data_IF_438342742150
#
_entry.id   IF_438342742150
#
_cell.length_a   1.000
_cell.length_b   1.000
_cell.length_c   1.000
_cell.angle_alpha   90.00
_cell.angle_beta   90.00
_cell.angle_gamma   90.00
#
_symmetry.space_group_name_H-M   'P 1'
#
loop_
_entity.id
_entity.type
_entity.pdbx_description
1 polymer ?
#
# COMPACT_ATOMS: atom_id res chain seq x y z
N UNK A 1 7.28 -6.31 11.36
CA UNK A 1 7.56 -4.66 11.57
C UNK A 1 8.54 -3.68 12.02
N UNK A 2 9.97 -4.27 12.09
CA UNK A 2 11.10 -3.73 11.79
C UNK A 2 11.38 -3.07 10.33
N UNK A 3 10.99 -3.65 9.24
CA UNK A 3 10.73 -3.19 8.02
C UNK A 3 9.99 -2.12 7.29
N UNK A 4 9.11 -2.01 8.03
CA UNK A 4 8.08 -0.77 8.10
C UNK A 4 8.81 0.24 8.63
N UNK A 5 9.00 0.21 10.34
CA UNK A 5 10.05 1.30 10.58
C UNK A 5 11.26 1.80 10.02
N UNK A 6 11.83 1.28 9.67
CA UNK A 6 12.66 1.38 8.79
C UNK A 6 12.94 2.00 7.81
N UNK A 7 11.70 1.93 6.50
CA UNK A 7 11.30 2.71 5.70
C UNK A 7 10.97 4.01 6.00
N UNK A 8 9.91 3.66 7.29
CA UNK A 8 9.46 5.38 7.55
C UNK A 8 10.32 6.15 8.01
N UNK A 9 11.73 5.18 8.53
CA UNK A 9 12.64 6.61 8.92
C UNK A 9 13.04 7.43 7.62
N UNK A 10 13.54 5.90 6.88
CA UNK A 10 14.56 6.60 5.78
C UNK A 10 13.10 7.64 4.86
N UNK A 11 11.94 7.64 4.69
CA UNK A 11 11.22 7.82 3.68
C UNK A 11 10.53 8.93 4.51
N UNK A 12 10.62 9.54 5.96
CA UNK A 12 9.49 10.38 5.90
C UNK A 12 10.12 11.77 5.67
N UNK A 13 9.28 12.97 5.73
CA UNK A 13 9.42 14.49 5.08
C UNK A 13 10.83 15.15 5.50
N UNK A 14 10.99 14.91 6.78
CA UNK A 14 12.43 15.63 7.73
C UNK A 14 13.71 15.28 7.10
N UNK A 15 13.61 13.80 6.64
CA UNK A 15 14.89 13.27 6.23
C UNK A 15 15.04 13.55 4.71
N UNK A 16 14.10 13.88 3.90
CA UNK A 16 13.91 13.49 2.49
C UNK A 16 14.09 15.27 1.94
N UNK A 17 13.68 16.13 3.58
CA UNK A 17 13.65 17.58 3.66
C UNK A 17 15.22 18.05 3.24
N UNK A 18 15.60 17.27 4.07
CA UNK A 18 17.03 17.45 4.62
C UNK A 18 18.23 16.73 3.58
N UNK A 19 18.21 15.76 3.11
CA UNK A 19 18.90 14.97 2.04
C UNK A 19 18.65 16.17 0.37
N UNK A 20 17.35 16.75 0.54
CA UNK A 20 17.03 17.55 -0.51
C UNK A 20 18.29 19.36 -0.85
N UNK A 21 18.57 19.55 0.72
CA UNK A 21 19.38 20.54 1.00
C UNK A 21 20.52 20.29 1.22
N UNK A 22 20.64 19.47 1.61
CA UNK A 22 22.22 19.01 1.63
C UNK A 22 22.91 18.73 -0.07
N UNK A 23 22.10 18.17 -1.21
CA UNK A 23 22.13 18.31 -2.27
C UNK A 23 21.60 19.58 -3.29
N UNK A 24 21.72 20.30 -2.49
CA UNK A 24 21.40 21.54 -3.60
C UNK A 24 20.06 21.87 -4.58
N UNK A 25 19.08 20.52 -4.30
CA UNK A 25 18.10 20.15 -5.37
C UNK A 25 17.44 21.55 -5.62
N UNK A 26 17.16 22.30 -4.29
CA UNK A 26 16.20 23.39 -4.24
C UNK A 26 16.29 24.68 -4.98
N UNK A 27 17.93 24.27 -5.69
CA UNK A 27 18.31 25.42 -6.58
C UNK A 27 18.32 25.03 -8.07
N UNK A 28 17.14 23.81 -7.96
CA UNK A 28 17.36 23.18 -9.15
C UNK A 28 15.52 23.31 -9.83
N UNK A 29 14.83 23.56 -8.64
CA UNK A 29 13.04 23.63 -8.89
C UNK A 29 12.70 25.21 -9.06
N UNK A 30 12.65 25.20 -10.24
CA UNK A 30 11.25 26.55 -10.63
C UNK A 30 10.51 27.11 -9.90
N UNK A 31 10.80 27.94 -9.24
CA UNK A 31 9.86 28.42 -8.51
C UNK A 31 9.62 29.83 -8.46
N UNK A 32 8.15 30.62 -8.98
CA UNK A 32 8.00 31.78 -8.88
C UNK A 32 8.72 32.65 -7.78
N UNK A 33 8.98 32.27 -6.60
CA UNK A 33 10.12 33.05 -5.20
C UNK A 33 11.04 32.11 -4.79
N UNK A 34 11.69 32.75 -3.98
CA UNK A 34 12.78 32.29 -3.57
C UNK A 34 12.90 30.96 -2.19
N UNK A 35 13.00 29.71 -2.58
CA UNK A 35 12.65 29.04 -1.39
C UNK A 35 13.32 28.75 -0.59
N UNK A 36 14.68 29.89 0.00
CA UNK A 36 15.57 30.01 0.90
C UNK A 36 15.00 30.99 2.07
N UNK A 37 13.86 31.27 1.77
CA UNK A 37 12.52 31.91 2.44
C UNK A 37 11.28 31.63 3.12
N UNK A 38 11.17 29.83 2.74
CA UNK A 38 9.77 29.55 3.26
C UNK A 38 10.33 28.27 3.72
N UNK A 39 9.82 28.36 4.94
CA UNK A 39 9.89 27.15 6.40
C UNK A 39 9.13 25.31 5.24
N UNK A 40 8.34 25.70 4.70
CA UNK A 40 7.36 24.91 4.06
C UNK A 40 7.91 24.14 2.65
N UNK A 41 9.09 24.53 2.16
CA UNK A 41 9.42 23.79 0.96
C UNK A 41 9.49 22.00 0.54
N UNK A 42 9.25 21.67 1.80
CA UNK A 42 9.49 20.48 1.58
C UNK A 42 8.84 19.05 0.71
N UNK A 43 7.18 20.23 1.24
CA UNK A 43 6.37 19.60 0.22
C UNK A 43 6.56 20.14 -1.63
N UNK A 44 7.22 20.64 -1.57
CA UNK A 44 7.29 20.97 -3.14
C UNK A 44 9.04 20.20 -3.78
N UNK A 45 9.25 20.19 -2.77
CA UNK A 45 11.02 18.85 -3.32
C UNK A 45 10.39 17.36 -3.46
N UNK A 46 8.78 16.99 -2.15
CA UNK A 46 8.80 15.75 -2.58
C UNK A 46 7.74 15.67 -3.94
N UNK A 47 6.82 16.57 -4.25
CA UNK A 47 6.44 16.68 -5.56
C UNK A 47 7.20 16.50 -6.84
N UNK A 48 8.54 17.26 -6.65
CA UNK A 48 9.47 17.20 -7.81
C UNK A 48 10.15 16.21 -8.05
N UNK A 49 10.62 15.13 -6.69
CA UNK A 49 11.31 13.80 -6.52
C UNK A 49 10.27 13.17 -7.23
N UNK A 50 9.31 13.11 -6.67
CA UNK A 50 8.36 12.04 -6.68
C UNK A 50 7.45 11.80 -8.79
N UNK A 51 7.71 13.05 -9.08
CA UNK A 51 7.81 13.24 -10.40
C UNK A 51 8.95 12.77 -11.23
N UNK A 52 10.04 13.28 -10.94
CA UNK A 52 11.15 12.63 -11.15
C UNK A 52 11.33 10.98 -11.12
N UNK A 53 11.08 10.63 -10.23
CA UNK A 53 11.62 9.01 -9.85
C UNK A 53 10.00 7.90 -10.91
N UNK A 54 8.93 8.87 -10.68
CA UNK A 54 7.84 8.28 -11.93
C UNK A 54 8.21 8.41 -13.06
N UNK A 55 8.92 9.51 -13.72
CA UNK A 55 8.89 9.85 -15.16
C UNK A 55 10.08 8.66 -15.55
N UNK A 56 11.17 8.39 -14.82
CA UNK A 56 11.81 8.03 -15.44
C UNK A 56 11.70 6.17 -16.23
N UNK A 57 10.76 5.94 -15.21
CA UNK A 57 9.99 4.37 -15.75
C UNK A 57 9.32 4.47 -16.80
N UNK A 58 8.39 5.50 -16.99
CA UNK A 58 7.60 6.11 -18.10
C UNK A 58 8.49 6.18 -19.67
N UNK A 59 9.54 7.57 -19.38
CA UNK A 59 10.12 7.17 -20.54
C UNK A 59 11.17 6.38 -20.75
N UNK A 60 12.10 5.37 -20.13
CA UNK A 60 12.42 4.67 -20.56
C UNK A 60 12.64 3.07 -20.32
N UNK A 61 11.26 2.71 -20.11
CA UNK A 61 10.79 1.57 -19.68
C UNK A 61 10.77 0.95 -18.28
N UNK A 62 10.26 -0.04 -17.58
CA UNK A 62 10.43 -0.15 -16.23
C UNK A 62 11.55 -0.57 -16.26
N UNK A 63 12.48 -1.58 -16.76
CA UNK A 63 13.96 -1.99 -16.52
C UNK A 63 14.68 -0.82 -16.14
N UNK A 64 14.87 -0.20 -17.15
CA UNK A 64 16.49 0.87 -17.24
C UNK A 64 15.57 1.86 -16.83
N UNK A 65 14.78 2.49 -16.13
CA UNK A 65 13.77 3.79 -15.53
C UNK A 65 14.14 3.40 -14.36
N UNK A 66 14.14 2.17 -13.56
CA UNK A 66 14.18 1.91 -12.40
C UNK A 66 15.83 1.52 -11.97
N UNK A 67 16.57 1.31 -12.49
CA UNK A 67 18.16 1.20 -12.73
C UNK A 67 18.41 2.40 -12.63
N UNK A 68 17.94 3.22 -13.18
CA UNK A 68 18.17 4.63 -14.06
C UNK A 68 17.75 5.81 -12.12
N UNK A 69 16.70 5.57 -11.71
CA UNK A 69 16.07 6.11 -10.40
C UNK A 69 17.15 5.59 -9.15
N UNK A 70 17.24 4.21 -9.51
CA UNK A 70 18.40 3.67 -8.54
C UNK A 70 19.47 4.42 -8.19
N UNK A 71 20.33 4.86 -9.38
CA UNK A 71 21.40 4.89 -9.48
C UNK A 71 21.40 6.33 -8.91
N UNK A 72 20.62 7.05 -9.38
CA UNK A 72 20.11 8.80 -8.69
C UNK A 72 20.08 8.91 -7.63
N UNK A 73 19.09 7.77 -6.79
CA UNK A 73 19.04 8.08 -5.97
C UNK A 73 20.33 8.09 -4.59
N UNK A 74 20.78 6.58 -5.38
CA UNK A 74 22.44 6.53 -4.65
C UNK A 74 23.22 7.91 -4.65
N UNK A 75 23.45 8.82 -5.86
CA UNK A 75 24.62 9.82 -5.64
C UNK A 75 23.84 10.70 -4.72
N UNK A 76 22.63 10.80 -4.40
CA UNK A 76 22.25 11.97 -3.37
C UNK A 76 22.37 11.49 -2.56
N UNK A 77 22.20 9.92 -2.11
CA UNK A 77 22.52 9.57 -0.91
C UNK A 77 24.19 9.78 -0.88
N UNK A 78 25.09 9.52 -1.55
CA UNK A 78 26.54 9.65 -1.56
C UNK A 78 26.83 11.08 -0.95
N UNK A 79 25.96 11.97 -1.33
CA UNK A 79 26.02 13.52 -1.07
C UNK A 79 25.77 13.45 0.03
N UNK A 80 24.75 12.45 0.88
CA UNK A 80 24.66 13.31 2.18
C UNK A 80 25.02 12.02 3.54
N UNK A 81 24.92 11.14 2.77
CA UNK A 81 25.76 10.38 3.95
C UNK A 81 26.38 8.83 3.22
N UNK A 82 27.45 8.93 3.00
CA UNK A 82 28.04 8.09 2.07
C UNK A 82 28.13 6.74 2.35
N UNK A 83 28.20 6.74 3.81
CA UNK A 83 27.82 5.44 4.51
C UNK A 83 26.73 4.94 4.40
N UNK A 84 25.28 5.48 4.86
CA UNK A 84 23.92 5.14 4.34
C UNK A 84 23.60 5.27 2.77
N UNK A 85 24.34 5.65 2.16
CA UNK A 85 24.37 5.45 0.56
C UNK A 85 24.73 3.66 0.49
N UNK A 86 25.85 3.15 0.98
CA UNK A 86 26.81 1.96 0.56
C UNK A 86 25.78 1.05 1.54
N UNK A 87 25.03 1.43 3.27
CA UNK A 87 24.43 0.31 3.44
C UNK A 87 22.87 0.01 2.56
N UNK A 88 22.30 1.73 2.02
CA UNK A 88 21.12 0.77 1.12
C UNK A 88 21.39 0.56 -0.39
N UNK A 89 21.92 1.22 -0.79
CA UNK A 89 22.41 0.73 -2.60
C UNK A 89 23.12 -0.50 -2.70
N UNK A 90 24.12 -1.20 -1.55
CA UNK A 90 25.03 -2.42 -1.87
C UNK A 90 24.94 -2.53 -3.10
N UNK A 91 26.34 -2.63 -3.62
CA UNK A 91 26.22 -2.55 -5.27
C UNK A 91 27.06 -3.89 -5.24
N UNK A 92 27.60 -4.31 -4.49
CA UNK A 92 28.60 -5.64 -4.40
C UNK A 92 27.95 -6.81 -5.31
N UNK A 93 28.60 -7.95 -6.10
CA UNK A 93 28.38 -8.76 -6.31
C UNK A 93 28.19 -9.82 -5.21
N UNK A 94 28.96 -9.41 -3.87
CA UNK A 94 28.36 -10.64 -2.72
C UNK A 94 26.76 -10.43 -2.13
N UNK A 95 26.51 -9.06 -2.24
CA UNK A 95 25.05 -8.75 -2.17
C UNK A 95 24.17 -9.66 -3.03
N UNK A 96 24.44 -9.36 -4.18
CA UNK A 96 23.34 -10.17 -5.02
C UNK A 96 23.70 -11.52 -4.72
N UNK A 97 24.45 -11.96 -4.87
CA UNK A 97 24.88 -13.41 -4.38
C UNK A 97 23.82 -13.62 -2.84
N UNK A 98 24.19 -13.02 -1.99
CA UNK A 98 23.41 -13.00 -0.48
C UNK A 98 21.98 -12.55 -1.10
N UNK A 99 21.29 -11.87 -1.56
CA UNK A 99 20.30 -12.29 -2.08
C UNK A 99 19.41 -13.14 -2.45
N UNK A 100 20.02 -13.47 -3.81
CA UNK A 100 20.24 -14.95 -3.93
C UNK A 100 19.63 -15.93 -2.83
N UNK A 101 20.92 -16.36 -2.21
CA UNK A 101 21.06 -17.02 -0.50
C UNK A 101 19.52 -16.76 0.33
N UNK A 102 19.25 -15.92 0.47
CA UNK A 102 18.19 -15.34 0.98
C UNK A 102 16.85 -15.55 0.42
N UNK A 103 16.36 -15.06 -1.12
CA UNK A 103 15.52 -15.59 -1.92
C UNK A 103 15.05 -17.14 -1.72
N UNK A 104 16.67 -18.01 -1.99
CA UNK A 104 16.47 -19.72 -2.09
C UNK A 104 16.59 -19.94 -0.72
N UNK A 105 16.92 -19.53 0.70
CA UNK A 105 17.30 -19.76 1.81
C UNK A 105 16.59 -21.16 2.24
N UNK A 106 14.84 -21.13 1.82
CA UNK A 106 13.34 -22.44 2.02
C UNK A 106 14.04 -23.17 0.91
N UNK A 107 14.81 -23.14 -0.40
CA UNK A 107 14.81 -24.34 -1.36
C UNK A 107 15.40 -25.45 -0.86
N UNK A 108 16.40 -25.40 -0.63
CA UNK A 108 17.01 -26.69 0.38
C UNK A 108 16.08 -27.71 1.26
N UNK A 109 15.34 -26.69 2.43
CA UNK A 109 14.38 -26.76 3.78
C UNK A 109 13.14 -27.96 2.66
N UNK A 110 12.62 -27.20 1.65
CA UNK A 110 11.50 -27.73 1.09
C UNK A 110 11.61 -28.92 0.22
N UNK A 111 13.19 -29.23 -0.20
CA UNK A 111 13.46 -30.47 -1.18
C UNK A 111 13.88 -31.53 -0.41
N UNK A 112 14.03 -31.45 1.01
CA UNK A 112 14.13 -32.38 1.73
C UNK A 112 13.35 -32.89 2.40
N UNK A 113 12.24 -32.39 2.30
CA UNK A 113 10.91 -32.48 3.27
C UNK A 113 9.87 -33.52 2.34
N UNK A 114 9.60 -34.19 3.64
CA UNK A 114 8.62 -35.45 2.95
C UNK A 114 7.12 -35.57 2.10
N UNK A 115 6.71 -34.07 2.53
CA UNK A 115 5.77 -33.42 1.32
C UNK A 115 6.67 -32.54 0.39
N UNK A 116 7.52 -32.80 -0.24
CA UNK A 116 7.78 -31.65 -0.82
C UNK A 116 7.10 -32.01 -2.61
N UNK A 117 6.83 -33.25 -3.22
CA UNK A 117 6.29 -33.67 -4.29
C UNK A 117 5.03 -33.53 -4.09
N UNK A 118 4.10 -33.64 -3.23
CA UNK A 118 3.03 -33.04 -2.80
C UNK A 118 2.58 -31.32 -3.05
N UNK A 119 3.63 -30.75 -2.57
CA UNK A 119 3.64 -29.37 -2.74
C UNK A 119 3.95 -28.56 -3.77
N UNK A 120 5.16 -29.69 -4.43
CA UNK A 120 5.20 -29.36 -6.31
C UNK A 120 4.17 -29.65 -6.88
N UNK A 121 3.25 -30.58 -6.51
CA UNK A 121 1.99 -30.62 -7.38
C UNK A 121 1.11 -29.61 -7.48
N UNK A 122 0.90 -29.21 -5.91
CA UNK A 122 0.13 -28.18 -5.87
C UNK A 122 0.28 -27.10 -6.40
N UNK A 123 1.08 -26.50 -6.52
CA UNK A 123 1.93 -25.41 -7.37
C UNK A 123 1.48 -25.73 -8.51
N UNK A 124 1.97 -26.90 -9.30
CA UNK A 124 1.77 -27.21 -10.54
C UNK A 124 0.39 -26.95 -10.85
N UNK A 125 -0.58 -27.55 -10.21
CA UNK A 125 -2.24 -27.23 -10.09
C UNK A 125 -2.69 -25.83 -10.06
N UNK A 126 -1.95 -24.91 -9.52
CA UNK A 126 -1.93 -23.67 -9.39
C UNK A 126 -1.52 -23.01 -10.76
N UNK A 127 -0.64 -23.25 -11.41
CA UNK A 127 0.31 -22.54 -12.31
C UNK A 127 -0.85 -23.09 -13.00
N UNK A 128 -1.36 -23.80 -13.34
CA UNK A 128 -2.19 -25.05 -14.29
C UNK A 128 -4.06 -23.86 -14.54
N UNK A 129 -3.92 -23.50 -13.33
CA UNK A 129 -5.39 -22.66 -12.92
C UNK A 129 -5.14 -21.20 -13.14
N UNK A 130 -3.62 -20.63 -13.03
CA UNK A 130 -3.32 -19.52 -12.75
C UNK A 130 -2.24 -19.30 -14.12
N UNK A 131 -1.72 -19.04 -15.27
CA UNK A 131 -1.26 -19.47 -15.86
C UNK A 131 -0.24 -18.47 -16.63
N UNK A 132 -1.47 -17.15 -16.04
CA UNK A 132 -0.62 -16.01 -16.33
C UNK A 132 0.51 -15.44 -15.34
N UNK A 133 0.51 -16.07 -14.32
CA UNK A 133 1.00 -15.73 -12.93
C UNK A 133 2.77 -16.38 -12.39
N UNK A 134 3.62 -16.32 -13.36
CA UNK A 134 5.05 -17.05 -13.76
C UNK A 134 5.50 -17.15 -11.91
N UNK A 135 5.65 -17.76 -11.13
CA UNK A 135 5.97 -18.51 -10.23
C UNK A 135 7.11 -19.95 -10.26
N UNK A 136 8.09 -19.26 -10.84
CA UNK A 136 9.22 -20.77 -10.97
C UNK A 136 10.21 -21.29 -9.74
N UNK A 137 9.82 -20.49 -8.58
CA UNK A 137 10.02 -20.83 -7.65
C UNK A 137 9.17 -21.45 -6.34
N UNK A 138 9.20 -22.65 -6.24
CA UNK A 138 7.46 -23.63 -5.11
C UNK A 138 7.85 -23.22 -3.98
N UNK A 139 9.22 -22.73 -3.15
CA UNK A 139 9.05 -22.26 -1.76
C UNK A 139 8.96 -21.06 -1.59
N UNK A 140 8.80 -19.89 -2.68
CA UNK A 140 8.11 -18.70 -2.69
C UNK A 140 6.61 -18.53 -3.13
N UNK A 141 6.37 -19.40 -4.01
CA UNK A 141 5.20 -19.84 -3.81
C UNK A 141 4.33 -19.78 -2.54
N UNK A 142 4.66 -21.06 -2.04
CA UNK A 142 4.28 -21.48 -0.62
C UNK A 142 4.41 -20.44 0.35
N UNK A 143 5.67 -19.44 0.31
CA UNK A 143 5.51 -18.44 1.11
C UNK A 143 4.63 -17.49 1.21
N UNK A 144 4.28 -17.31 -0.01
CA UNK A 144 2.68 -15.99 -0.47
C UNK A 144 1.77 -16.72 0.21
N UNK A 145 1.44 -18.17 0.17
CA UNK A 145 0.32 -18.63 0.63
C UNK A 145 0.47 -18.95 2.20
N UNK A 146 1.61 -18.73 2.80
CA UNK A 146 1.25 -19.30 3.92
C UNK A 146 1.36 -18.24 5.43
N UNK A 147 -0.33 -17.90 5.97
CA UNK A 147 -0.32 -16.97 6.61
C UNK A 147 0.41 -17.41 8.18
N UNK A 148 0.72 -16.06 8.40
CA UNK A 148 0.96 -15.97 9.74
C UNK A 148 0.33 -16.71 11.01
N UNK A 149 -0.49 -16.66 11.27
CA UNK A 149 -1.15 -18.22 11.78
C UNK A 149 -0.72 -19.38 11.76
N UNK A 150 -0.23 -19.55 10.56
CA UNK A 150 0.81 -21.18 10.47
C UNK A 150 1.76 -21.52 11.58
N UNK A 151 1.31 -20.97 12.69
CA UNK A 151 2.43 -20.62 13.66
C UNK A 151 1.54 -21.20 15.17
N UNK A 152 2.41 -22.43 16.04
CA UNK A 152 2.02 -23.03 17.05
C UNK A 152 1.20 -24.22 16.70
N UNK A 153 0.30 -24.53 18.08
CA UNK A 153 -0.35 -26.07 17.86
C UNK A 153 -1.45 -26.25 16.80
N UNK A 154 -1.87 -25.43 16.24
CA UNK A 154 -2.71 -25.40 14.87
C UNK A 154 -2.75 -26.02 13.58
N UNK A 155 -1.19 -26.12 13.23
CA UNK A 155 -0.66 -26.94 12.41
C UNK A 155 -0.18 -28.27 12.63
N UNK A 156 -0.22 -29.14 12.09
CA UNK A 156 0.03 -30.70 11.91
C UNK A 156 1.51 -30.96 11.77
N UNK A 157 2.08 -32.01 12.97
CA UNK A 157 3.46 -32.19 13.07
C UNK A 157 4.37 -32.22 11.35
N UNK A 158 3.63 -33.03 10.53
CA UNK A 158 3.92 -33.69 9.28
C UNK A 158 3.95 -32.02 8.72
N UNK A 159 3.13 -31.26 8.86
CA UNK A 159 2.77 -30.00 7.62
C UNK A 159 4.35 -29.69 7.13
N UNK A 160 4.11 -28.84 6.13
CA UNK A 160 5.76 -28.01 5.77
C UNK A 160 5.02 -26.92 6.48
N UNK A 161 5.72 -26.05 7.33
CA UNK A 161 5.92 -25.00 7.04
C UNK A 161 6.85 -24.14 7.44
N UNK A 162 7.15 -23.08 6.45
CA UNK A 162 8.15 -22.21 6.45
C UNK A 162 8.90 -21.71 8.07
N UNK A 163 9.89 -21.57 7.80
CA UNK A 163 10.37 -21.36 9.09
C UNK A 163 9.88 -20.17 10.16
N UNK A 164 9.74 -20.57 11.08
CA UNK A 164 8.92 -19.50 12.48
C UNK A 164 9.28 -18.25 12.49
N UNK A 165 10.09 -17.78 11.81
CA UNK A 165 10.43 -16.16 11.88
C UNK A 165 9.93 -15.04 10.69
N UNK A 166 9.97 -16.11 9.38
CA UNK A 166 10.33 -15.46 8.15
C UNK A 166 9.65 -16.33 7.03
N UNK A 167 8.96 -17.74 7.24
CA UNK A 167 8.22 -18.60 6.25
C UNK A 167 6.91 -17.76 5.84
N UNK A 168 6.67 -16.80 6.56
CA UNK A 168 5.16 -16.51 6.05
C UNK A 168 5.04 -15.08 5.03
N UNK A 169 3.78 -14.50 4.64
CA UNK A 169 3.56 -13.82 3.57
C UNK A 169 4.26 -12.65 3.86
N UNK A 170 4.16 -12.23 5.33
CA UNK A 170 4.23 -10.74 5.88
C UNK A 170 5.45 -9.44 5.00
N UNK A 171 6.37 -9.79 4.27
CA UNK A 171 7.31 -9.43 4.08
C UNK A 171 7.61 -9.33 2.51
N UNK A 172 6.85 -10.65 1.80
CA UNK A 172 6.39 -10.10 0.66
C UNK A 172 4.94 -9.26 0.40
N UNK A 173 4.08 -9.54 0.77
CA UNK A 173 3.09 -8.63 1.56
C UNK A 173 3.87 -6.83 1.39
N UNK A 174 4.70 -6.88 2.42
CA UNK A 174 5.00 -5.13 2.64
C UNK A 174 5.79 -4.98 1.37
N UNK A 175 6.48 -5.97 0.93
CA UNK A 175 7.31 -5.51 -0.94
C UNK A 175 5.91 -5.57 -1.79
N UNK A 176 4.88 -6.07 -2.05
CA UNK A 176 4.01 -6.11 -2.98
C UNK A 176 3.13 -5.42 -2.44
N UNK A 177 2.86 -4.14 -1.55
CA UNK A 177 2.26 -3.49 -1.43
C UNK A 177 2.78 -2.19 -2.11
N UNK A 178 4.30 -1.79 -2.13
CA UNK A 178 4.91 -0.91 -2.52
C UNK A 178 4.75 -0.79 -3.87
N UNK A 179 5.30 -2.23 -4.65
CA UNK A 179 5.53 -2.66 -5.46
C UNK A 179 3.65 -2.19 -6.17
N UNK A 180 2.85 -2.49 -6.15
CA UNK A 180 1.79 -2.27 -5.98
C UNK A 180 1.03 -0.58 -6.63
N UNK A 181 1.89 -0.22 -5.43
CA UNK A 181 1.36 1.39 -5.22
C UNK A 181 2.46 2.11 -6.44
N UNK A 182 3.44 1.61 -6.97
CA UNK A 182 4.39 2.27 -7.71
C UNK A 182 3.94 2.03 -9.25
N UNK A 183 3.11 0.69 -9.32
CA UNK A 183 2.59 0.76 -10.79
C UNK A 183 1.56 1.34 -11.23
N UNK A 184 0.71 1.19 -9.94
CA UNK A 184 -0.52 1.80 -9.92
C UNK A 184 -0.32 3.61 -10.22
N UNK A 185 0.33 4.30 -9.30
CA UNK A 185 0.87 5.27 -9.81
C UNK A 185 1.18 5.79 -11.27
N UNK A 186 2.42 4.73 -11.76
CA UNK A 186 2.84 4.60 -12.96
C UNK A 186 1.58 4.73 -14.40
N UNK A 187 0.83 3.82 -13.79
CA UNK A 187 -0.57 4.08 -14.51
C UNK A 187 -1.09 4.69 -15.11
N UNK A 188 -1.94 5.29 -13.72
CA UNK A 188 -2.66 6.64 -13.63
C UNK A 188 -2.18 7.96 -14.46
N UNK A 189 -0.69 8.00 -13.91
CA UNK A 189 -0.37 9.44 -14.68
C UNK A 189 0.68 9.61 -16.29
N UNK A 190 0.41 7.51 -17.07
CA UNK A 190 0.06 7.62 -17.82
C UNK A 190 -1.68 7.83 -18.58
N UNK A 191 -2.47 7.19 -18.27
CA UNK A 191 -3.91 7.04 -18.34
C UNK A 191 -4.55 9.07 -18.02
N UNK A 192 -4.08 9.44 -17.25
CA UNK A 192 -4.21 10.99 -16.65
C UNK A 192 -3.23 12.09 -16.43
N UNK A 193 -3.23 12.05 -18.23
CA UNK A 193 -1.39 13.08 -17.73
C UNK A 193 -2.04 14.76 -17.65
N UNK A 194 -3.04 15.12 -17.56
CA UNK A 194 -4.08 16.59 -17.40
C UNK A 194 -3.92 17.09 -16.11
N UNK A 195 -4.26 15.71 -15.01
CA UNK A 195 -4.39 15.56 -13.99
C UNK A 195 -3.52 16.60 -13.01
N UNK A 196 -3.48 17.78 -11.86
CA UNK A 196 -2.48 18.24 -11.61
C UNK A 196 -2.80 17.81 -9.84
N UNK A 197 -1.81 17.13 -8.92
CA UNK A 197 -1.82 16.48 -7.91
C UNK A 197 -2.19 18.15 -6.96
N UNK A 198 -2.40 18.63 -6.52
CA UNK A 198 -3.48 18.08 -5.38
C UNK A 198 -4.91 17.53 -4.99
N UNK A 199 -6.40 17.04 -5.51
CA UNK A 199 -7.31 17.03 -5.32
C UNK A 199 -7.84 15.24 -5.80
N UNK A 200 -8.50 14.56 -5.39
CA UNK A 200 -8.88 13.16 -5.46
C UNK A 200 -8.70 12.58 -7.05
N UNK A 201 -8.02 11.90 -7.33
CA UNK A 201 -7.63 11.14 -8.64
C UNK A 201 -9.36 10.86 -8.70
N UNK A 202 -9.56 11.21 -10.35
CA UNK A 202 -11.11 10.75 -10.68
C UNK A 202 -11.15 9.35 -10.17
N UNK A 203 -12.03 8.92 -9.43
CA UNK A 203 -12.45 7.65 -8.85
C UNK A 203 -12.68 7.01 -9.87
N UNK A 204 -13.51 7.59 -11.27
CA UNK A 204 -13.96 6.76 -12.46
C UNK A 204 -12.44 6.19 -12.59
N UNK A 205 -11.36 6.93 -13.24
CA UNK A 205 -10.35 6.85 -14.13
C UNK A 205 -9.58 6.15 -13.19
N UNK A 206 -9.59 5.61 -11.96
CA UNK A 206 -8.87 4.91 -10.90
C UNK A 206 -10.12 3.47 -11.28
N UNK A 207 -10.93 3.48 -11.11
CA UNK A 207 -11.85 2.82 -11.28
C UNK A 207 -12.35 1.78 -12.66
N UNK A 208 -11.63 2.36 -13.62
CA UNK A 208 -11.90 2.00 -14.86
C UNK A 208 -10.05 1.23 -14.94
N UNK A 209 -9.14 1.86 -14.14
CA UNK A 209 -8.09 0.96 -14.53
C UNK A 209 -8.02 0.05 -13.58
N UNK A 210 -8.84 -0.07 -12.46
CA UNK A 210 -9.28 -1.53 -11.19
C UNK A 210 -9.91 -2.54 -12.27
N UNK A 211 -10.92 -1.74 -12.62
CA UNK A 211 -11.91 -2.21 -13.93
C UNK A 211 -11.09 -3.54 -14.61
N UNK A 212 -10.01 -2.99 -15.30
CA UNK A 212 -9.55 -3.43 -16.12
C UNK A 212 -8.25 -4.24 -16.09
N UNK A 213 -7.73 -4.28 -14.73
CA UNK A 213 -6.53 -4.66 -14.02
C UNK A 213 -6.80 -5.40 -12.91
N UNK A 214 -7.56 -5.01 -12.14
CA UNK A 214 -7.85 -5.50 -10.49
C UNK A 214 -9.02 -6.22 -10.13
N UNK A 215 -10.37 -5.90 -10.38
CA UNK A 215 -11.50 -6.39 -10.65
C UNK A 215 -12.12 -7.39 -11.13
N UNK A 216 -11.54 -7.82 -12.44
CA UNK A 216 -11.54 -8.83 -12.76
C UNK A 216 -11.12 -10.12 -11.68
N UNK A 217 -10.50 -9.69 -10.85
CA UNK A 217 -10.35 -10.87 -9.67
C UNK A 217 -10.82 -10.76 -8.72
N UNK A 218 -11.43 -9.56 -8.52
CA UNK A 218 -12.51 -9.20 -7.50
C UNK A 218 -13.96 -8.83 -7.93
N UNK A 219 -15.06 -9.59 -7.40
CA UNK A 219 -16.31 -9.96 -8.37
C UNK A 219 -17.27 -8.28 -8.21
N UNK A 220 -17.32 -8.34 -9.28
CA UNK A 220 -18.45 -7.37 -10.35
C UNK A 220 -19.30 -6.09 -9.02
N UNK A 221 -19.78 -7.37 -8.23
CA UNK A 221 -20.68 -6.38 -7.35
C UNK A 221 -20.18 -6.01 -6.24
N UNK A 222 -18.86 -5.59 -5.92
CA UNK A 222 -17.66 -5.25 -4.79
C UNK A 222 -18.01 -3.68 -5.41
N UNK A 223 -17.91 -3.46 -6.57
CA UNK A 223 -17.05 -2.52 -6.93
C UNK A 223 -18.45 -1.48 -7.95
N UNK A 224 -19.57 -1.81 -8.25
CA UNK A 224 -20.75 -0.70 -8.82
C UNK A 224 -21.51 -0.68 -7.49
N UNK A 225 -21.06 -1.25 -6.48
CA UNK A 225 -21.98 -0.71 -5.71
C UNK A 225 -20.76 0.23 -4.34
N UNK A 226 -19.64 0.53 -5.06
CA UNK A 226 -18.74 1.22 -4.13
C UNK A 226 -18.51 0.34 -3.05
N UNK A 227 -19.07 -0.99 -2.11
CA UNK A 227 -18.56 -1.73 -0.95
C UNK A 227 -17.12 -1.59 -0.62
N UNK A 228 -16.09 -1.32 -1.40
CA UNK A 228 -14.81 -1.34 -1.29
C UNK A 228 -14.72 0.21 0.03
N UNK A 229 -15.42 1.04 -0.46
CA UNK A 229 -15.04 1.98 0.23
C UNK A 229 -16.12 1.70 1.64
N UNK A 230 -15.48 1.73 3.38
CA UNK A 230 -16.50 1.78 4.10
C UNK A 230 -17.50 2.47 4.56
N UNK A 231 -18.86 2.12 4.93
CA UNK A 231 -20.20 2.69 4.74
C UNK A 231 -20.25 4.20 5.24
N UNK A 232 -19.19 4.30 6.52
CA UNK A 232 -18.95 5.79 6.92
C UNK A 232 -18.38 6.86 5.54
N UNK A 233 -17.54 6.69 4.80
CA UNK A 233 -17.37 6.75 3.62
C UNK A 233 -17.86 7.29 2.41
N UNK A 234 -18.82 6.16 2.16
CA UNK A 234 -19.57 6.25 1.35
C UNK A 234 -20.54 7.24 1.10
N UNK A 235 -21.15 7.24 2.58
CA UNK A 235 -21.74 8.48 3.12
C UNK A 235 -21.68 9.64 3.07
N UNK A 236 -20.17 9.87 3.30
CA UNK A 236 -19.58 11.43 3.70
C UNK A 236 -19.88 11.75 2.20
N UNK A 237 -19.59 10.61 1.28
CA UNK A 237 -19.31 11.24 -0.15
C UNK A 237 -20.57 11.30 -0.90
N UNK A 238 -21.43 10.63 -0.47
CA UNK A 238 -22.88 11.33 -1.16
C UNK A 238 -23.63 12.68 -0.65
N UNK A 239 -23.41 12.95 0.75
CA UNK A 239 -23.76 14.35 1.46
C UNK A 239 -22.58 14.54 1.20
N UNK A 240 -21.33 15.03 0.69
CA UNK A 240 -20.69 16.30 -0.65
C UNK A 240 -21.37 16.69 -1.99
N UNK A 241 -22.33 15.82 -2.24
CA UNK A 241 -22.95 16.34 -3.48
C UNK A 241 -23.77 16.99 -3.34
N UNK A 242 -24.39 16.91 -2.18
CA UNK A 242 -25.45 17.96 -1.98
C UNK A 242 -25.28 19.42 -2.33
N UNK A 243 -26.10 19.88 -2.62
CA UNK A 243 -26.20 21.31 -3.44
C UNK A 243 -25.61 22.61 -2.07
N UNK A 244 -25.95 22.38 -0.73
CA UNK A 244 -25.94 23.22 0.26
C UNK A 244 -24.38 22.55 1.17
N UNK A 245 -23.89 23.57 2.16
CA UNK A 245 -23.18 23.22 2.95
C UNK A 245 -23.60 22.47 3.83
N UNK A 246 -24.01 20.93 4.19
CA UNK A 246 -24.37 19.72 4.94
C UNK A 246 -23.56 19.18 5.81
N UNK A 247 -23.20 20.07 7.31
CA UNK A 247 -22.44 19.59 8.60
C UNK A 247 -22.76 17.81 8.48
N UNK A 248 -22.01 17.34 8.64
CA UNK A 248 -21.74 15.48 9.24
C UNK A 248 -20.99 15.04 10.23
N UNK A 249 -21.40 14.90 11.65
CA UNK A 249 -20.76 14.97 12.50
C UNK A 249 -20.70 13.19 13.26
N UNK A 250 -20.17 12.33 13.64
CA UNK A 250 -20.38 11.11 14.45
C UNK A 250 -19.79 11.72 15.80
N UNK A 251 -21.26 11.31 16.73
CA UNK A 251 -20.57 11.79 18.01
C UNK A 251 -21.16 10.30 18.95
N UNK A 252 -19.80 10.53 20.09
CA UNK A 252 -20.00 9.16 20.75
C UNK A 252 -21.36 9.67 21.66
N UNK A 253 -22.05 8.41 22.10
CA UNK A 253 -23.22 8.42 22.96
C UNK A 253 -22.89 7.85 24.24
N UNK A 254 -23.98 7.52 24.89
CA UNK A 254 -23.72 6.77 26.23
C UNK A 254 -24.53 5.36 26.17
N UNK A 255 -23.78 4.05 26.28
CA UNK A 255 -23.98 2.94 25.98
C UNK A 255 -25.23 2.77 27.20
N UNK A 256 -26.36 2.16 26.84
CA UNK A 256 -26.87 1.56 28.09
C UNK A 256 -26.56 0.76 28.88
N UNK A 257 -26.60 0.74 30.65
CA UNK A 257 -26.61 0.61 31.39
C UNK A 257 -25.89 -0.92 31.55
N UNK A 258 -24.67 -1.65 31.85
CA UNK A 258 -24.33 -3.16 31.48
C UNK A 258 -23.72 -3.56 29.93
N UNK A 259 -23.99 -2.60 28.72
CA UNK A 259 -23.16 -3.17 28.02
C UNK A 259 -21.79 -2.12 27.62
N UNK A 260 -20.46 -3.57 27.59
CA UNK A 260 -19.37 -3.52 26.62
C UNK A 260 -19.00 -3.20 25.44
N UNK A 261 -20.19 -2.24 24.86
CA UNK A 261 -20.06 -1.48 23.68
C UNK A 261 -19.81 0.05 23.19
N UNK A 262 -19.80 0.49 22.26
CA UNK A 262 -19.16 1.72 22.05
C UNK A 262 -21.18 2.00 20.83
N UNK A 263 -21.37 3.50 21.33
CA UNK A 263 -22.42 3.89 20.64
C UNK A 263 -22.32 4.93 20.13
N UNK A 264 -22.43 5.02 18.69
CA UNK A 264 -22.55 6.50 17.97
C UNK A 264 -23.23 6.89 17.48
N UNK A 265 -23.56 7.87 17.34
CA UNK A 265 -24.94 8.73 16.90
C UNK A 265 -24.44 9.27 15.66
N UNK A 266 -24.99 9.48 14.69
CA UNK A 266 -24.61 10.30 13.13
C UNK A 266 -25.46 11.08 12.83
N UNK A 267 -25.13 12.68 12.93
CA UNK A 267 -25.97 13.82 13.00
C UNK A 267 -25.77 14.47 11.25
N UNK A 268 -26.59 14.85 10.97
CA UNK A 268 -26.71 16.05 9.58
C UNK A 268 -27.40 17.12 10.00
N UNK A 269 -26.77 18.35 9.81
CA UNK A 269 -27.33 19.23 9.92
C UNK A 269 -27.40 19.57 11.37
N UNK A 270 -26.69 19.09 12.51
CA UNK A 270 -27.26 18.71 13.80
C UNK A 270 -28.59 18.17 14.21
N UNK A 271 -29.15 17.33 13.22
CA UNK A 271 -29.97 16.63 13.27
C UNK A 271 -29.86 15.09 13.36
N UNK A 272 -29.91 14.84 14.70
CA UNK A 272 -29.51 12.87 14.96
C UNK A 272 -30.48 12.01 13.91
N UNK A 273 -29.74 11.24 12.93
CA UNK A 273 -30.38 10.50 11.49
C UNK A 273 -30.66 9.45 12.08
N UNK A 274 -29.03 8.79 12.85
CA UNK A 274 -29.22 7.23 12.98
C UNK A 274 -28.07 6.87 14.26
N UNK A 275 -28.46 5.61 14.51
CA UNK A 275 -27.81 5.29 15.78
C UNK A 275 -27.26 3.94 15.84
N UNK A 276 -26.03 3.72 16.17
CA UNK A 276 -26.02 2.21 16.48
C UNK A 276 -24.77 2.02 17.50
N UNK A 277 -24.24 0.44 17.70
CA UNK A 277 -23.84 0.23 18.56
C UNK A 277 -22.45 -1.17 18.21
N UNK A 278 -21.49 -1.04 18.54
CA UNK A 278 -20.73 -2.52 18.26
C UNK A 278 -19.60 -2.41 19.15
N UNK A 279 -18.21 -3.25 19.18
CA UNK A 279 -17.72 -3.22 19.85
C UNK A 279 -16.44 -2.31 19.81
N UNK A 280 -16.20 -1.42 18.96
CA UNK A 280 -15.45 -0.45 18.31
C UNK A 280 -15.92 0.91 17.95
N UNK A 281 -15.58 1.73 18.25
CA UNK A 281 -16.25 3.41 17.96
C UNK A 281 -16.39 3.27 16.11
N UNK A 282 -15.15 2.74 16.04
CA UNK A 282 -15.07 2.72 14.20
C UNK A 282 -16.20 1.59 13.32
N UNK A 283 -16.29 0.42 13.92
CA UNK A 283 -17.77 0.10 13.76
C UNK A 283 -19.04 0.29 14.35
N UNK A 284 -18.88 0.82 15.51
CA UNK A 284 -20.16 1.56 15.40
C UNK A 284 -20.50 2.96 14.24
N UNK A 285 -19.57 3.56 14.15
CA UNK A 285 -19.56 4.50 12.87
C UNK A 285 -20.28 3.90 11.68
N UNK A 286 -19.21 2.93 11.02
CA UNK A 286 -19.51 2.47 9.96
C UNK A 286 -21.23 1.99 9.93
N UNK A 287 -21.14 1.17 11.37
CA UNK A 287 -23.38 1.17 10.94
C UNK A 287 -23.94 2.03 11.28
N UNK A 288 -23.74 3.30 11.53
CA UNK A 288 -24.71 4.27 11.92
C UNK A 288 -24.53 4.79 10.14
N UNK A 289 -23.59 4.98 9.74
CA UNK A 289 -23.57 5.21 8.49
C UNK A 289 -24.41 4.15 7.08
N UNK A 290 -24.51 2.87 7.61
CA UNK A 290 -24.90 1.94 6.50
C UNK A 290 -26.48 1.98 6.96
N UNK A 291 -26.96 2.26 8.04
CA UNK A 291 -28.38 2.78 8.57
C UNK A 291 -28.72 3.96 7.49
N UNK A 292 -27.78 4.52 7.79
CA UNK A 292 -28.00 6.25 7.23
C UNK A 292 -28.42 6.18 5.54
N UNK A 293 -27.05 5.26 4.73
CA UNK A 293 -27.37 5.23 3.58
C UNK A 293 -28.62 4.38 3.41
N UNK A 294 -29.02 3.54 4.25
CA UNK A 294 -30.04 2.93 3.80
C UNK A 294 -31.86 3.53 3.63
N UNK A 295 -31.36 4.47 5.05
CA UNK A 295 -32.78 6.02 5.11
C UNK A 295 -32.84 6.31 3.67
N UNK A 296 -31.52 6.86 3.00
CA UNK A 296 -31.49 7.82 2.01
C UNK A 296 -31.69 7.05 0.79
N UNK A 297 -32.01 5.77 0.87
CA UNK A 297 -32.30 4.85 -0.52
C UNK A 297 -31.27 4.43 -1.37
N UNK A 298 -29.85 4.14 -0.52
CA UNK A 298 -28.36 3.72 -0.98
C UNK A 298 -27.77 2.86 -0.74
#
# INVERSE_FOLDING_TARGET
THLRDLRAKIVNNDTVGDLAKTCHVHDLILTSFSLAAVDEYVALILLAWGRFLLTRPRAQGWTDGVVTARAFLRQLFVVYDSELADFMFLLSHDVAAKVGGVVDCHRHSLATHPKATQEASRHEQFLALCPTIPIDRTHLWLQAMTHKSFQGLAVSSDEYVLGKVDGNYERLEFLGESILHVVTCRVLMDMLPFHEVPYPLDLHAIEQFLHKCLFPLVSDAAVANRTVLGPKQRFLDHVRQWPDKTLVSFDDLDPPDGVHMHAVGLSVDGFLVCRAMAPTKEIAANQAALKALQLFGL
#
